data_IF_091288350591
#
_entry.id   IF_091288350591
#
_cell.length_a   1.000
_cell.length_b   1.000
_cell.length_c   1.000
_cell.angle_alpha   90.00
_cell.angle_beta   90.00
_cell.angle_gamma   90.00
#
_symmetry.space_group_name_H-M   'P 1'
#
loop_
_entity.id
_entity.type
_entity.pdbx_description
1 polymer ?
#
# COMPACT_ATOMS: atom_id res chain seq x y z
N UNK A 1 -82.45 2.52 -35.35
CA UNK A 1 -81.55 4.22 -36.03
C UNK A 1 -80.18 3.22 -36.09
N UNK A 2 -79.13 3.92 -36.78
CA UNK A 2 -77.94 3.38 -37.43
C UNK A 2 -77.65 2.76 -37.87
N UNK A 3 -77.23 2.87 -38.95
CA UNK A 3 -76.29 3.77 -40.11
C UNK A 3 -75.68 2.95 -41.04
N UNK A 4 -75.11 2.70 -41.61
CA UNK A 4 -74.33 2.99 -42.96
C UNK A 4 -72.69 2.61 -42.94
N UNK A 5 -72.17 1.44 -43.90
CA UNK A 5 -71.27 1.67 -44.21
C UNK A 5 -70.44 2.45 -44.72
N UNK A 6 -68.78 2.17 -44.73
CA UNK A 6 -67.86 2.64 -45.45
C UNK A 6 -66.07 2.05 -45.25
N UNK A 7 -65.64 1.75 -46.22
CA UNK A 7 -64.59 1.34 -47.11
C UNK A 7 -63.92 2.52 -47.36
N UNK A 8 -62.37 2.65 -47.52
CA UNK A 8 -61.03 1.67 -48.02
C UNK A 8 -59.91 2.50 -47.24
N UNK A 9 -58.76 1.96 -47.09
CA UNK A 9 -57.74 1.46 -48.26
C UNK A 9 -56.66 0.86 -47.56
N UNK A 10 -55.74 0.02 -47.99
CA UNK A 10 -55.07 -0.76 -47.86
C UNK A 10 -53.52 0.25 -48.48
N UNK A 11 -52.21 0.01 -47.55
CA UNK A 11 -51.24 0.26 -47.71
C UNK A 11 -50.28 -0.45 -46.78
N UNK A 12 -49.49 -1.12 -46.57
CA UNK A 12 -48.54 -1.61 -45.65
C UNK A 12 -47.12 -1.16 -46.71
N UNK A 13 -45.93 -0.71 -46.16
CA UNK A 13 -44.87 -1.24 -45.92
C UNK A 13 -44.02 -0.80 -44.55
N UNK A 14 -43.06 -1.81 -43.97
CA UNK A 14 -42.09 -1.54 -43.32
C UNK A 14 -41.44 -0.82 -42.28
N UNK A 15 -41.63 -1.31 -40.77
CA UNK A 15 -40.51 -1.80 -39.88
C UNK A 15 -38.99 -0.85 -40.32
N UNK A 16 -39.12 -0.04 -39.43
CA UNK A 16 -37.74 1.18 -38.70
C UNK A 16 -37.58 1.15 -37.56
N UNK A 17 -37.96 0.40 -36.57
CA UNK A 17 -37.96 0.16 -34.84
C UNK A 17 -36.57 -0.42 -34.64
N UNK A 18 -35.89 -0.59 -35.84
CA UNK A 18 -34.18 -1.62 -34.56
C UNK A 18 -33.50 -0.48 -35.74
N UNK A 19 -32.96 1.34 -35.63
CA UNK A 19 -32.16 2.21 -35.75
C UNK A 19 -31.32 3.24 -35.17
N UNK A 20 -32.64 3.14 -34.01
CA UNK A 20 -32.14 4.10 -32.95
C UNK A 20 -31.99 3.00 -31.70
N UNK A 21 -32.12 2.38 -31.06
CA UNK A 21 -31.57 1.35 -29.97
C UNK A 21 -30.08 1.21 -30.32
N UNK A 22 -29.48 1.30 -31.41
CA UNK A 22 -28.16 0.69 -31.75
C UNK A 22 -27.38 1.66 -31.85
N UNK A 23 -27.65 3.11 -31.10
CA UNK A 23 -26.53 4.04 -31.60
C UNK A 23 -26.68 4.70 -30.04
N UNK A 24 -27.52 4.43 -29.03
CA UNK A 24 -27.21 4.56 -27.58
C UNK A 24 -27.19 3.58 -26.54
N UNK A 25 -26.35 2.69 -27.30
CA UNK A 25 -25.40 1.28 -26.83
C UNK A 25 -23.52 1.74 -26.88
N UNK A 26 -23.07 3.53 -27.05
CA UNK A 26 -22.01 3.54 -27.05
C UNK A 26 -21.36 4.87 -26.55
N UNK A 27 -21.91 5.14 -25.46
CA UNK A 27 -21.90 6.59 -24.56
C UNK A 27 -22.67 6.02 -23.40
N UNK A 28 -22.19 4.79 -22.76
CA UNK A 28 -22.24 4.94 -21.69
C UNK A 28 -21.17 5.35 -20.81
N UNK A 29 -20.30 6.69 -20.69
CA UNK A 29 -19.73 6.82 -20.03
C UNK A 29 -19.89 6.42 -18.81
N UNK A 30 -19.04 5.67 -18.22
CA UNK A 30 -19.24 5.40 -16.86
C UNK A 30 -19.01 6.51 -15.85
N UNK A 31 -20.36 6.87 -15.98
CA UNK A 31 -20.19 7.80 -14.43
C UNK A 31 -19.26 7.34 -13.57
N UNK A 32 -18.45 7.92 -12.97
CA UNK A 32 -17.49 7.63 -12.02
C UNK A 32 -18.43 8.90 -10.96
N UNK A 33 -19.86 7.42 -10.50
CA UNK A 33 -21.17 8.18 -9.37
C UNK A 33 -20.14 7.75 -8.12
N UNK A 34 -19.30 6.91 -8.17
CA UNK A 34 -18.07 6.86 -7.29
C UNK A 34 -17.12 7.82 -7.05
N UNK A 35 -17.80 8.77 -7.37
CA UNK A 35 -16.94 10.12 -6.36
C UNK A 35 -16.32 9.81 -5.15
N UNK A 36 -16.26 9.01 -4.81
CA UNK A 36 -15.62 8.34 -3.23
C UNK A 36 -14.74 9.37 -3.28
N UNK A 37 -15.42 10.52 -2.44
CA UNK A 37 -14.62 11.39 -1.85
C UNK A 37 -13.46 11.04 -1.57
N UNK A 38 -12.43 11.12 -1.36
CA UNK A 38 -11.29 10.57 -0.57
C UNK A 38 -11.36 11.36 0.91
N UNK A 39 -11.62 9.87 1.95
CA UNK A 39 -11.94 10.28 2.93
C UNK A 39 -10.37 10.52 3.21
N UNK A 40 -10.55 11.52 4.48
CA UNK A 40 -9.30 12.18 5.53
C UNK A 40 -8.81 10.71 5.63
N UNK A 41 -7.61 10.63 4.72
CA UNK A 41 -6.49 9.37 5.20
C UNK A 41 -5.26 9.74 6.03
N UNK A 42 -5.68 10.31 7.02
CA UNK A 42 -5.05 10.74 8.19
C UNK A 42 -4.34 9.36 8.38
N UNK A 43 -2.82 8.97 7.95
CA UNK A 43 -2.08 8.01 8.52
C UNK A 43 -1.11 8.25 9.63
N UNK A 44 -1.13 9.38 10.12
CA UNK A 44 -0.56 10.36 10.75
C UNK A 44 -0.56 9.24 12.35
N UNK A 45 0.24 8.53 12.78
CA UNK A 45 -0.26 7.96 13.94
C UNK A 45 0.81 9.26 14.97
N UNK A 46 -0.31 9.01 15.76
CA UNK A 46 0.10 9.53 17.47
C UNK A 46 1.68 8.79 18.03
N UNK A 47 1.38 7.59 18.16
CA UNK A 47 2.33 6.69 18.78
C UNK A 47 3.33 5.59 17.85
N UNK A 48 4.19 5.13 18.30
CA UNK A 48 5.19 4.05 17.50
C UNK A 48 5.27 2.98 17.64
N UNK A 49 4.63 2.14 16.92
CA UNK A 49 4.32 0.71 16.96
C UNK A 49 5.82 0.12 17.05
N UNK A 50 6.70 0.06 16.78
CA UNK A 50 7.96 -0.29 17.27
C UNK A 50 8.82 0.69 18.18
N UNK A 51 8.36 1.49 19.34
CA UNK A 51 9.47 2.21 20.39
C UNK A 51 10.72 1.63 20.37
N UNK A 52 11.84 2.47 20.99
CA UNK A 52 12.74 2.02 20.52
C UNK A 52 13.04 1.80 22.27
N UNK A 53 13.31 0.46 22.72
CA UNK A 53 14.00 -0.27 23.83
C UNK A 53 15.22 -0.01 24.40
N UNK A 54 15.94 1.01 25.27
CA UNK A 54 16.66 1.21 25.29
C UNK A 54 17.33 -0.53 26.13
N UNK A 55 16.56 -1.14 27.03
CA UNK A 55 17.27 -2.32 27.87
C UNK A 55 17.64 -3.79 26.68
N UNK A 56 16.72 -3.68 25.63
CA UNK A 56 17.03 -4.49 24.28
C UNK A 56 18.42 -4.33 23.20
N UNK A 57 18.50 -2.76 23.74
CA UNK A 57 19.79 -2.39 23.13
C UNK A 57 20.84 -2.57 23.78
N UNK A 58 21.00 -2.22 25.16
CA UNK A 58 21.79 -2.52 25.52
C UNK A 58 22.21 -4.08 26.12
N UNK A 59 21.24 -5.02 25.90
CA UNK A 59 21.83 -6.29 25.82
C UNK A 59 22.21 -6.69 24.33
N UNK A 60 21.89 -6.55 23.25
CA UNK A 60 22.39 -6.46 21.99
C UNK A 60 24.04 -5.77 21.91
N UNK A 61 24.46 -4.75 22.76
CA UNK A 61 25.48 -4.12 22.71
C UNK A 61 26.70 -5.32 23.41
N UNK A 62 25.67 -5.65 24.30
CA UNK A 62 26.66 -6.39 25.54
C UNK A 62 27.30 -7.80 24.94
N UNK A 63 26.00 -8.22 24.60
CA UNK A 63 26.22 -9.71 23.34
C UNK A 63 27.44 -9.79 22.30
N UNK A 64 26.91 -8.43 21.50
CA UNK A 64 27.94 -8.46 20.67
C UNK A 64 29.51 -7.95 21.35
N UNK A 65 29.99 -7.02 22.19
CA UNK A 65 31.09 -7.17 22.91
C UNK A 65 31.68 -8.95 23.14
N UNK A 66 30.46 -9.31 24.08
CA UNK A 66 31.06 -10.50 24.70
C UNK A 66 31.63 -11.63 23.30
N UNK A 67 30.71 -12.14 22.33
CA UNK A 67 31.18 -12.74 21.39
C UNK A 67 32.34 -12.06 20.55
N UNK A 68 32.62 -11.28 20.06
CA UNK A 68 33.93 -10.80 19.33
C UNK A 68 35.33 -10.44 20.80
N UNK A 69 34.98 -10.00 21.51
CA UNK A 69 35.62 -9.87 22.41
C UNK A 69 36.38 -11.14 23.35
N UNK A 70 35.63 -12.07 23.68
CA UNK A 70 35.77 -13.76 23.87
C UNK A 70 36.49 -14.66 23.06
N UNK A 71 36.58 -14.15 21.31
CA UNK A 71 37.57 -14.73 20.28
C UNK A 71 39.04 -13.79 20.53
N UNK A 72 39.25 -12.96 21.40
CA UNK A 72 40.48 -12.02 21.48
C UNK A 72 40.99 -12.83 22.77
N UNK A 73 42.10 -13.30 22.63
CA UNK A 73 43.00 -14.00 23.31
C UNK A 73 44.07 -12.94 24.14
N UNK A 74 44.62 -11.93 23.63
CA UNK A 74 45.64 -11.23 23.77
C UNK A 74 45.22 -9.57 23.70
N UNK A 75 45.42 -8.59 24.76
CA UNK A 75 45.12 -7.26 23.91
C UNK A 75 46.34 -7.08 23.10
N UNK A 76 45.65 -6.03 22.22
CA UNK A 76 46.75 -5.76 21.00
C UNK A 76 46.45 -4.07 20.26
N UNK A 77 47.01 -3.62 20.82
CA UNK A 77 46.69 -1.83 20.29
C UNK A 77 46.45 -1.72 19.00
N UNK A 78 47.62 -2.39 18.05
CA UNK A 78 47.57 -1.46 17.03
C UNK A 78 46.16 -2.07 15.85
N UNK A 79 45.41 -3.27 16.43
CA UNK A 79 44.61 -4.09 16.13
C UNK A 79 42.77 -3.02 16.19
N UNK A 80 43.18 -2.17 18.03
CA UNK A 80 41.87 -2.44 18.19
C UNK A 80 41.17 -1.29 17.78
N UNK A 81 41.82 -0.21 16.99
CA UNK A 81 40.65 0.66 15.90
C UNK A 81 40.02 0.27 15.36
N UNK A 82 39.81 -1.21 14.37
CA UNK A 82 39.59 -2.09 13.78
C UNK A 82 38.70 -2.80 14.54
N UNK A 83 38.68 -3.35 15.66
CA UNK A 83 38.10 -3.99 16.17
C UNK A 83 36.70 -3.59 16.57
N UNK A 84 36.65 -1.95 16.98
CA UNK A 84 35.99 -0.99 17.55
C UNK A 84 35.39 -0.92 16.07
N UNK A 85 35.79 -0.82 15.27
CA UNK A 85 34.78 -0.52 13.88
C UNK A 85 33.98 -1.44 13.55
N UNK A 86 34.38 -2.71 13.60
CA UNK A 86 33.83 -4.30 13.82
C UNK A 86 32.90 -4.33 14.60
N UNK A 87 33.21 -4.44 15.82
CA UNK A 87 32.00 -4.02 16.74
C UNK A 87 31.24 -3.29 16.45
N UNK A 88 31.25 -1.64 16.32
CA UNK A 88 30.10 -0.69 15.89
C UNK A 88 29.15 -1.23 14.64
N UNK A 89 29.83 -1.68 13.87
CA UNK A 89 29.56 -1.87 12.33
C UNK A 89 28.53 -3.38 12.87
N UNK A 90 28.73 -4.04 13.62
CA UNK A 90 27.59 -5.24 14.34
C UNK A 90 26.85 -5.40 15.42
N UNK A 91 27.21 -4.17 15.93
CA UNK A 91 26.29 -3.72 16.89
C UNK A 91 24.87 -2.76 16.38
N UNK A 92 25.55 -2.19 15.38
CA UNK A 92 24.43 -0.96 14.08
C UNK A 92 23.11 -2.57 13.17
N UNK A 93 24.54 -3.25 12.69
CA UNK A 93 23.24 -4.09 12.07
C UNK A 93 22.44 -4.69 12.84
N UNK A 94 22.82 -4.86 14.03
CA UNK A 94 21.88 -5.91 14.86
C UNK A 94 20.62 -4.92 15.35
N UNK A 95 20.96 -3.51 15.65
CA UNK A 95 19.91 -2.56 16.04
C UNK A 95 18.94 -2.11 14.86
N UNK A 96 19.37 -1.95 13.67
CA UNK A 96 19.01 -1.56 12.61
C UNK A 96 17.70 -3.04 12.17
N UNK A 97 17.82 -3.98 12.58
CA UNK A 97 17.09 -5.54 12.46
C UNK A 97 16.35 -5.54 13.54
N UNK A 98 16.04 -4.31 14.52
CA UNK A 98 14.56 -4.02 15.20
C UNK A 98 13.61 -3.37 14.42
N UNK A 99 14.07 -2.89 13.77
CA UNK A 99 13.29 -1.74 12.49
C UNK A 99 12.62 -1.00 13.58
N UNK A 100 13.18 -0.28 15.10
CA UNK A 100 12.57 0.82 15.12
C UNK A 100 12.12 2.05 15.03
N UNK A 101 10.50 2.80 15.00
CA UNK A 101 9.98 3.52 14.14
C UNK A 101 11.41 4.54 14.41
N UNK A 102 11.56 5.81 13.20
CA UNK A 102 11.79 6.45 13.30
C UNK A 102 11.02 7.96 13.84
N UNK A 103 11.13 8.50 15.36
CA UNK A 103 11.05 9.71 15.61
C UNK A 103 10.20 10.45 15.11
#
# INVERSE_FOLDING_TARGET
>A
MSKYQGKQDAVMPASKSKLWHTLSQKMSVKMLTDLEIPRYQNTYRLESYKAFHAVAVDKIIRDVMEIKLSTITSYQPDQTSKLCLEIAGDVLKAVYKKDYDRY
#
